data_IF_143575565682
#
_entry.id   IF_143575565682
#
_cell.length_a   1.000
_cell.length_b   1.000
_cell.length_c   1.000
_cell.angle_alpha   90.00
_cell.angle_beta   90.00
_cell.angle_gamma   90.00
#
_symmetry.space_group_name_H-M   'P 1'
#
loop_
_entity.id
_entity.type
_entity.pdbx_description
1 polymer ?
#
# COMPACT_ATOMS: atom_id res chain seq x y z
N UNK A 1 -30.86 8.50 -65.15
CA UNK A 1 -29.58 7.51 -65.62
C UNK A 1 -28.64 7.59 -64.49
N UNK A 2 -29.18 6.65 -63.34
CA UNK A 2 -27.74 5.19 -63.40
C UNK A 2 -26.52 5.55 -63.02
N UNK A 3 -26.51 5.20 -61.83
CA UNK A 3 -24.61 4.96 -61.42
C UNK A 3 -23.79 4.16 -62.41
N UNK A 4 -22.50 3.66 -62.25
CA UNK A 4 -22.43 3.31 -61.06
C UNK A 4 -20.70 3.80 -60.33
N UNK A 5 -20.42 4.03 -59.19
CA UNK A 5 -19.25 3.33 -58.13
C UNK A 5 -18.28 2.72 -58.52
N UNK A 6 -17.13 3.07 -57.98
CA UNK A 6 -15.76 2.68 -57.23
C UNK A 6 -15.27 2.92 -55.99
N UNK A 7 -14.43 2.84 -55.11
CA UNK A 7 -14.59 1.44 -54.43
C UNK A 7 -12.76 2.07 -53.39
N UNK A 8 -13.28 1.89 -52.21
CA UNK A 8 -12.45 1.59 -51.32
C UNK A 8 -10.87 2.65 -50.81
N UNK A 9 -11.07 3.14 -49.32
CA UNK A 9 -9.88 2.35 -48.39
C UNK A 9 -10.13 3.26 -47.47
N UNK A 10 -10.37 2.69 -45.61
CA UNK A 10 -9.79 1.85 -44.72
C UNK A 10 -8.68 2.90 -44.51
N UNK A 11 -9.08 3.05 -42.92
CA UNK A 11 -7.67 3.66 -42.07
C UNK A 11 -9.03 3.95 -40.89
N UNK A 12 -9.18 3.54 -40.07
CA UNK A 12 -9.01 2.89 -38.99
C UNK A 12 -7.49 3.72 -38.15
N UNK A 13 -8.08 4.33 -37.87
CA UNK A 13 -6.98 5.21 -36.73
C UNK A 13 -7.66 5.08 -35.16
N UNK A 14 -7.78 3.65 -34.36
CA UNK A 14 -8.31 3.40 -33.49
C UNK A 14 -6.94 3.58 -32.63
N UNK A 15 -7.07 5.19 -31.39
CA UNK A 15 -6.72 5.50 -30.09
C UNK A 15 -6.83 4.39 -29.19
N UNK A 16 -5.98 3.33 -29.77
CA UNK A 16 -5.04 2.37 -28.26
C UNK A 16 -4.72 3.44 -27.21
N UNK A 17 -5.51 4.19 -26.61
CA UNK A 17 -5.13 4.46 -25.16
C UNK A 17 -4.44 3.31 -24.46
N UNK A 18 -3.34 3.00 -24.48
CA UNK A 18 -2.39 2.28 -23.62
C UNK A 18 -2.56 3.00 -22.56
N UNK A 19 -3.35 2.37 -21.65
CA UNK A 19 -3.37 2.71 -20.22
C UNK A 19 -2.31 1.77 -19.92
N UNK A 20 -1.06 2.34 -19.15
CA UNK A 20 -0.36 1.51 -18.69
C UNK A 20 -0.95 1.38 -17.50
N UNK A 21 -2.02 0.28 -16.98
CA UNK A 21 -2.02 -0.28 -15.97
C UNK A 21 -0.64 -1.00 -15.23
N UNK A 22 0.56 0.52 -14.99
CA UNK A 22 2.17 0.04 -14.75
C UNK A 22 1.83 -1.27 -13.38
N UNK A 23 1.37 -2.38 -13.57
CA UNK A 23 1.50 -3.67 -12.95
C UNK A 23 2.93 -3.54 -12.65
N UNK A 24 3.20 -3.06 -11.42
CA UNK A 24 4.87 -2.96 -10.51
C UNK A 24 5.46 -4.11 -10.95
N UNK A 25 6.25 -4.49 -11.54
CA UNK A 25 6.76 -6.12 -11.56
C UNK A 25 7.79 -5.86 -10.24
N UNK A 26 7.12 -6.22 -9.26
CA UNK A 26 7.69 -6.39 -7.78
C UNK A 26 9.07 -7.03 -7.80
N UNK A 27 9.51 -8.07 -8.48
CA UNK A 27 11.30 -8.41 -8.02
C UNK A 27 12.20 -7.09 -8.78
N UNK A 28 11.50 -6.70 -9.74
CA UNK A 28 12.91 -5.90 -10.42
C UNK A 28 13.61 -4.46 -9.91
N UNK A 29 12.43 -4.33 -8.59
CA UNK A 29 13.04 -3.09 -7.70
C UNK A 29 13.60 -3.46 -6.48
N UNK A 30 14.24 -4.49 -6.45
CA UNK A 30 14.85 -4.76 -5.10
C UNK A 30 15.95 -4.10 -4.49
N UNK A 31 16.30 -3.43 -3.68
CA UNK A 31 17.60 -2.48 -3.28
C UNK A 31 17.67 -1.25 -4.04
N UNK A 32 16.32 -0.82 -4.60
CA UNK A 32 16.09 0.53 -4.59
C UNK A 32 16.07 1.45 -3.61
N UNK A 33 16.61 2.65 -3.96
CA UNK A 33 16.14 3.36 -3.34
C UNK A 33 15.04 4.01 -2.33
N UNK A 34 14.97 3.97 -0.81
CA UNK A 34 13.58 4.96 -0.37
C UNK A 34 13.39 6.29 -1.08
N UNK A 35 12.54 6.36 -1.12
CA UNK A 35 11.86 8.08 -1.79
C UNK A 35 12.60 8.72 -0.60
N UNK A 36 12.68 8.96 0.45
CA UNK A 36 13.27 9.64 0.96
C UNK A 36 14.70 9.75 1.02
N UNK A 37 15.75 8.86 0.43
CA UNK A 37 16.96 9.26 0.46
C UNK A 37 17.20 9.55 -1.06
N UNK A 38 15.89 8.93 -2.14
CA UNK A 38 15.88 9.50 -3.86
C UNK A 38 15.78 11.46 -3.76
N UNK A 39 14.82 11.80 -3.28
CA UNK A 39 14.59 12.89 -2.50
C UNK A 39 15.78 13.66 -1.87
N UNK A 40 16.60 13.03 -1.75
CA UNK A 40 17.99 14.02 -1.37
C UNK A 40 17.88 14.48 0.37
N UNK A 41 16.60 13.55 0.93
CA UNK A 41 16.12 13.95 2.54
C UNK A 41 16.88 13.25 3.33
N UNK A 42 17.36 13.69 4.68
CA UNK A 42 17.84 13.25 5.55
C UNK A 42 16.92 11.69 6.09
N UNK A 43 17.27 10.71 5.89
CA UNK A 43 16.03 9.60 6.36
C UNK A 43 15.97 9.46 8.02
N UNK A 44 17.17 10.54 8.52
CA UNK A 44 17.22 10.00 9.87
C UNK A 44 16.38 11.27 10.66
N UNK A 45 15.48 12.73 10.00
CA UNK A 45 15.11 13.53 10.54
C UNK A 45 13.57 12.53 11.00
N UNK A 46 13.50 13.63 11.67
CA UNK A 46 11.78 13.03 12.15
C UNK A 46 10.59 13.25 11.42
N UNK A 47 9.65 12.35 11.32
CA UNK A 47 8.78 12.77 11.02
C UNK A 47 8.16 13.81 10.56
N UNK A 48 7.24 14.18 9.71
CA UNK A 48 6.96 15.95 9.46
C UNK A 48 5.11 15.15 9.50
N UNK A 49 4.88 15.47 10.98
CA UNK A 49 3.25 15.59 11.14
C UNK A 49 2.62 16.63 11.04
N UNK A 50 1.64 16.09 10.15
CA UNK A 50 0.38 17.44 10.35
C UNK A 50 -0.67 16.85 10.60
N UNK A 51 -1.84 17.82 10.93
CA UNK A 51 -3.44 17.81 11.09
C UNK A 51 -4.09 16.97 10.18
N UNK A 52 -4.71 16.75 9.64
CA UNK A 52 -5.88 16.70 9.01
C UNK A 52 -6.74 17.96 9.00
N UNK A 53 -7.50 18.39 7.86
CA UNK A 53 -8.12 19.15 7.63
C UNK A 53 -9.47 18.83 8.18
N UNK A 54 -10.52 19.55 8.39
CA UNK A 54 -12.30 19.03 8.37
C UNK A 54 -12.44 17.99 7.59
N UNK A 55 -12.54 18.09 6.14
CA UNK A 55 -12.57 17.55 4.83
C UNK A 55 -12.15 16.29 4.82
N UNK A 56 -11.11 16.60 5.49
CA UNK A 56 -9.88 14.88 4.70
C UNK A 56 -10.23 14.03 6.13
N UNK A 57 -10.45 14.72 7.15
CA UNK A 57 -11.47 13.72 8.43
C UNK A 57 -12.07 13.23 8.03
N UNK A 58 -13.22 13.64 7.60
CA UNK A 58 -14.49 13.28 6.81
C UNK A 58 -14.67 12.23 6.15
N UNK A 59 -13.98 12.65 4.74
CA UNK A 59 -13.43 11.63 3.87
C UNK A 59 -12.80 10.37 4.17
N UNK A 60 -12.21 9.94 5.02
CA UNK A 60 -11.02 9.73 5.39
C UNK A 60 -12.42 8.76 6.51
N UNK A 61 -13.26 9.02 7.43
CA UNK A 61 -14.56 8.28 8.15
C UNK A 61 -15.51 7.97 7.39
N UNK A 62 -15.94 8.53 5.95
CA UNK A 62 -16.91 7.68 5.60
C UNK A 62 -16.11 6.70 4.28
N UNK A 63 -14.85 6.70 4.23
CA UNK A 63 -13.68 6.10 3.32
C UNK A 63 -13.77 4.65 4.46
N UNK A 64 -13.49 4.88 5.61
CA UNK A 64 -13.26 3.61 6.67
C UNK A 64 -14.58 2.68 6.54
N UNK A 65 -15.80 3.37 6.81
CA UNK A 65 -16.81 3.22 6.88
C UNK A 65 -17.30 2.25 5.92
N UNK A 66 -16.95 2.83 4.58
CA UNK A 66 -17.13 1.59 2.99
C UNK A 66 -16.72 0.52 3.24
N UNK A 67 -15.12 0.49 3.90
CA UNK A 67 -14.28 -0.63 3.81
C UNK A 67 -14.81 -1.78 4.83
N UNK A 68 -15.72 -1.35 6.01
CA UNK A 68 -16.14 -2.45 7.16
C UNK A 68 -17.31 -3.40 6.30
N UNK A 69 -16.92 -4.78 6.69
CA UNK A 69 -17.40 -5.88 5.97
C UNK A 69 -16.42 -7.01 6.15
N UNK A 70 -16.99 -7.96 5.30
CA UNK A 70 -15.83 -9.47 4.96
C UNK A 70 -15.69 -9.13 4.01
N UNK A 71 -14.31 -9.56 3.62
CA UNK A 71 -13.90 -9.54 2.03
C UNK A 71 -12.94 -10.91 2.21
N UNK A 72 -12.44 -11.05 0.97
CA UNK A 72 -11.78 -12.37 0.55
C UNK A 72 -10.80 -11.85 -0.51
N UNK A 73 -9.51 -12.32 -0.90
CA UNK A 73 -8.50 -11.61 -1.45
C UNK A 73 -7.24 -12.39 -1.91
N UNK A 74 -6.24 -11.81 -2.36
CA UNK A 74 -4.65 -12.31 -2.90
C UNK A 74 -4.12 -11.61 -2.53
N UNK A 75 -3.19 -11.75 -2.01
CA UNK A 75 -1.83 -11.31 -1.65
C UNK A 75 -0.37 -11.67 -2.68
N UNK A 76 0.14 -11.03 -3.53
CA UNK A 76 1.47 -11.24 -4.05
C UNK A 76 2.67 -10.58 -2.55
N UNK A 77 3.35 -10.96 -2.35
CA UNK A 77 4.39 -10.33 -1.99
C UNK A 77 5.90 -11.06 -2.21
N UNK A 78 6.92 -10.18 -2.15
CA UNK A 78 8.09 -10.45 -2.53
C UNK A 78 9.57 -10.26 -1.50
N UNK A 79 10.74 -11.14 -1.12
CA UNK A 79 11.42 -10.42 -0.35
C UNK A 79 12.90 -10.20 -1.20
N UNK A 80 13.43 -9.23 -0.53
CA UNK A 80 15.09 -8.98 -1.20
C UNK A 80 15.83 -10.31 -0.38
N UNK A 81 16.54 -11.35 -0.98
CA UNK A 81 17.09 -12.45 0.13
C UNK A 81 18.44 -11.83 0.34
N UNK A 82 18.99 -11.36 -0.65
CA UNK A 82 20.59 -10.60 -1.03
C UNK A 82 20.53 -9.06 -0.71
N UNK A 83 21.27 -8.37 -0.26
CA UNK A 83 21.71 -7.24 0.30
C UNK A 83 22.39 -6.57 -1.02
N UNK A 84 23.00 -7.49 -1.91
CA UNK A 84 23.75 -7.12 -3.04
C UNK A 84 23.40 -7.75 -4.47
N UNK A 85 22.63 -8.38 -4.30
CA UNK A 85 21.90 -8.95 -5.63
C UNK A 85 20.24 -8.81 -6.00
N UNK A 86 19.96 -7.88 -6.87
CA UNK A 86 18.47 -7.83 -7.15
C UNK A 86 18.42 -8.56 -7.70
N UNK A 87 18.39 -9.42 -8.17
CA UNK A 87 17.75 -10.87 -8.80
C UNK A 87 17.77 -11.70 -8.09
N UNK A 88 18.08 -11.74 -6.54
CA UNK A 88 17.31 -12.99 -5.57
C UNK A 88 16.41 -12.31 -5.04
N UNK A 89 15.15 -12.64 -5.52
CA UNK A 89 14.08 -12.11 -4.76
C UNK A 89 13.16 -13.40 -4.79
N UNK A 90 12.76 -13.56 -3.40
CA UNK A 90 11.43 -14.80 -3.19
C UNK A 90 10.37 -13.94 -3.42
N UNK A 91 9.27 -14.83 -3.91
CA UNK A 91 7.95 -14.25 -4.22
C UNK A 91 6.93 -15.00 -4.06
N UNK A 92 6.00 -14.77 -2.78
CA UNK A 92 4.96 -15.78 -2.96
C UNK A 92 3.42 -14.94 -2.89
N UNK A 93 3.00 -16.17 -3.21
CA UNK A 93 0.71 -15.67 -3.67
C UNK A 93 0.06 -16.32 -2.24
N UNK A 94 -0.38 -15.43 -1.51
CA UNK A 94 -1.52 -15.98 -0.21
C UNK A 94 -2.70 -16.00 -0.94
N UNK A 95 -3.68 -16.89 -0.14
CA UNK A 95 -5.58 -16.50 -0.33
C UNK A 95 -5.57 -15.79 0.88
N UNK A 96 -6.26 -14.42 1.62
CA UNK A 96 -7.05 -14.10 2.34
C UNK A 96 -8.09 -13.86 2.56
N UNK A 97 -8.44 -13.92 3.82
CA UNK A 97 -9.93 -13.54 4.14
C UNK A 97 -9.45 -12.20 5.14
N UNK A 98 -10.30 -11.13 5.19
CA UNK A 98 -10.64 -10.30 6.31
C UNK A 98 -11.37 -9.31 6.99
N UNK A 99 -11.41 -9.16 7.99
CA UNK A 99 -12.82 -8.75 8.73
C UNK A 99 -12.25 -7.24 9.11
N UNK A 100 -13.03 -6.05 8.45
CA UNK A 100 -13.03 -5.01 8.77
C UNK A 100 -14.30 -4.29 9.70
N UNK A 101 -13.64 -3.75 10.94
CA UNK A 101 -14.48 -2.91 11.76
C UNK A 101 -13.95 -1.19 11.84
N UNK A 102 -15.02 -0.51 11.91
CA UNK A 102 -14.72 1.02 12.63
C UNK A 102 -15.51 1.02 13.54
N UNK A 103 -14.42 1.86 14.96
CA UNK A 103 -15.07 1.59 15.68
C UNK A 103 -16.08 3.24 16.26
N UNK A 104 -16.21 3.29 17.93
CA UNK A 104 -17.35 4.50 17.70
C UNK A 104 -16.24 6.00 17.45
N UNK A 105 -15.18 6.01 17.62
CA UNK A 105 -14.18 6.99 17.46
C UNK A 105 -13.92 7.00 16.02
N UNK A 106 -14.09 5.96 15.06
CA UNK A 106 -14.29 6.42 13.92
C UNK A 106 -12.89 5.55 13.51
N UNK A 107 -11.92 5.04 14.13
CA UNK A 107 -11.12 4.18 14.68
C UNK A 107 -10.91 2.76 13.14
N UNK A 108 -10.45 2.83 12.14
CA UNK A 108 -10.26 1.32 11.06
C UNK A 108 -9.56 0.00 11.83
N UNK A 109 -10.28 -0.74 12.02
CA UNK A 109 -9.30 -2.14 12.25
C UNK A 109 -9.86 -2.80 11.03
N UNK A 110 -8.67 -3.68 10.94
CA UNK A 110 -8.68 -4.85 10.20
C UNK A 110 -7.92 -6.11 10.31
N UNK A 111 -8.58 -7.09 10.91
CA UNK A 111 -7.71 -8.29 10.88
C UNK A 111 -7.81 -9.56 9.16
N UNK A 112 -6.78 -10.00 9.13
CA UNK A 112 -6.75 -10.69 7.69
C UNK A 112 -5.69 -12.24 8.32
N UNK A 113 -6.35 -12.90 7.81
CA UNK A 113 -5.75 -14.44 7.93
C UNK A 113 -5.18 -14.76 6.12
N UNK A 114 -3.79 -15.14 6.12
CA UNK A 114 -3.61 -15.31 4.94
C UNK A 114 -2.99 -16.75 5.33
N UNK A 115 -3.02 -17.64 3.66
CA UNK A 115 -2.65 -18.55 3.35
C UNK A 115 -1.81 -18.97 2.23
N UNK A 116 -0.21 -19.35 2.38
CA UNK A 116 0.55 -19.72 1.29
C UNK A 116 0.09 -21.22 1.17
N UNK A 117 -0.28 -21.56 0.01
CA UNK A 117 -0.65 -22.89 -0.37
C UNK A 117 1.24 -23.62 -0.59
N UNK A 118 2.04 -23.07 -0.94
CA UNK A 118 3.43 -24.00 -1.58
C UNK A 118 3.94 -23.56 -0.01
N UNK A 119 4.02 -22.86 1.25
CA UNK A 119 4.86 -22.84 2.03
C UNK A 119 3.54 -23.56 3.43
N UNK A 120 2.08 -24.57 2.98
CA UNK A 120 1.48 -24.93 3.70
C UNK A 120 1.39 -24.18 4.67
N UNK A 121 1.21 -23.13 5.29
CA UNK A 121 1.74 -22.35 6.09
C UNK A 121 0.56 -21.07 6.31
N UNK A 122 0.05 -20.54 7.65
CA UNK A 122 -0.85 -19.30 7.52
C UNK A 122 -0.23 -18.68 8.70
N UNK A 123 -0.61 -17.33 8.44
CA UNK A 123 -0.62 -16.22 9.38
C UNK A 123 -1.60 -15.07 9.16
N UNK A 124 -1.59 -14.44 10.39
CA UNK A 124 -2.68 -13.79 10.83
C UNK A 124 -1.93 -12.53 11.17
N UNK A 125 -2.49 -10.95 10.07
CA UNK A 125 -2.41 -9.58 10.36
C UNK A 125 -3.10 -8.80 10.98
N UNK A 126 -2.65 -8.16 11.65
CA UNK A 126 -3.63 -6.86 11.94
C UNK A 126 -2.89 -5.31 11.69
N UNK A 127 -3.96 -4.65 11.65
CA UNK A 127 -3.71 -3.53 10.64
C UNK A 127 -5.03 -2.04 11.15
N UNK A 128 -4.51 -1.58 12.16
CA UNK A 128 -5.18 -0.24 12.67
C UNK A 128 -4.62 1.02 11.99
N UNK A 129 -5.61 1.92 12.01
CA UNK A 129 -5.71 3.31 11.58
C UNK A 129 -6.64 4.30 12.40
N UNK A 130 -5.79 4.91 13.27
CA UNK A 130 -6.80 5.60 14.19
C UNK A 130 -6.56 6.81 13.34
N UNK A 131 -7.82 8.24 14.17
CA UNK A 131 -8.39 9.26 13.54
C UNK A 131 -8.12 10.42 14.69
N UNK A 132 -7.56 10.44 15.70
CA UNK A 132 -7.58 10.57 17.10
C UNK A 132 -6.66 12.45 16.90
N UNK A 133 -7.30 13.34 17.50
CA UNK A 133 -7.06 14.77 17.81
C UNK A 133 -6.49 15.10 16.09
N UNK A 134 -7.34 14.89 15.03
CA UNK A 134 -7.22 15.29 13.71
C UNK A 134 -5.97 14.75 12.80
N UNK A 135 -5.41 13.79 13.25
CA UNK A 135 -4.06 12.77 12.60
C UNK A 135 -4.66 11.80 12.26
N UNK A 136 -3.90 11.27 11.53
CA UNK A 136 -3.80 9.95 11.35
C UNK A 136 -2.70 8.87 11.88
N UNK A 137 -3.02 8.24 12.50
CA UNK A 137 -1.39 6.87 12.90
C UNK A 137 -2.06 5.47 13.15
N UNK A 138 -0.52 4.68 13.01
CA UNK A 138 -0.95 3.80 13.15
C UNK A 138 -0.78 2.81 14.70
N UNK A 139 -0.17 3.77 15.76
CA UNK A 139 -0.30 3.98 16.68
C UNK A 139 -1.15 4.48 17.83
N UNK A 140 -1.83 3.97 18.75
CA UNK A 140 -2.68 4.81 19.93
C UNK A 140 -1.63 5.84 21.03
N UNK A 141 -1.95 7.20 20.95
CA UNK A 141 -1.37 7.67 21.85
C UNK A 141 0.09 8.00 22.48
N UNK A 142 0.92 7.12 21.46
CA UNK A 142 2.55 6.65 21.84
C UNK A 142 3.48 8.34 20.88
N UNK A 143 2.63 8.75 20.27
CA UNK A 143 3.37 9.32 19.28
C UNK A 143 4.61 8.81 18.44
N UNK A 144 4.69 7.64 18.85
CA UNK A 144 5.20 6.16 18.22
C UNK A 144 4.53 5.84 16.68
N UNK A 145 3.33 5.78 17.12
CA UNK A 145 2.63 5.72 15.70
C UNK A 145 1.94 6.75 14.98
N UNK A 146 2.66 7.95 14.89
CA UNK A 146 2.31 9.20 14.10
C UNK A 146 2.89 9.00 12.43
N UNK A 147 2.58 9.12 11.90
CA UNK A 147 2.80 9.09 10.18
C UNK A 147 2.82 10.26 9.03
N UNK A 148 4.01 10.18 8.39
CA UNK A 148 4.11 11.78 7.61
C UNK A 148 2.92 11.38 6.26
N UNK A 149 1.90 12.32 6.05
CA UNK A 149 1.18 12.12 5.14
C UNK A 149 1.21 12.59 3.45
N UNK A 150 1.03 11.46 2.49
CA UNK A 150 2.01 11.38 1.10
C UNK A 150 0.14 12.11 0.64
N UNK A 151 -0.64 11.08 0.93
CA UNK A 151 -1.84 11.77 0.35
C UNK A 151 -2.93 10.92 1.21
N UNK A 152 -4.44 11.81 0.93
CA UNK A 152 -5.22 11.40 1.83
C UNK A 152 -6.76 12.15 0.71
N UNK A 153 -7.33 11.43 0.25
CA UNK A 153 -8.65 11.68 -0.39
C UNK A 153 -10.44 10.48 -0.08
N UNK A 154 -11.23 10.73 -0.84
CA UNK A 154 -12.04 9.85 -0.48
C UNK A 154 -11.85 8.40 -0.72
N UNK A 155 -11.28 8.43 -1.29
CA UNK A 155 -10.53 6.84 -1.79
C UNK A 155 -9.04 6.52 -1.69
N UNK A 156 -8.55 7.00 -1.57
CA UNK A 156 -7.10 6.90 -1.21
C UNK A 156 -6.59 7.18 0.21
N UNK A 157 -4.98 6.40 0.37
CA UNK A 157 -4.66 7.28 2.06
C UNK A 157 -3.12 6.40 1.72
N UNK A 158 -2.41 7.42 1.60
CA UNK A 158 -1.29 6.90 1.73
C UNK A 158 -0.32 7.27 2.34
N UNK A 159 0.37 7.05 2.97
CA UNK A 159 1.95 7.52 4.54
C UNK A 159 2.82 6.87 4.67
N UNK A 160 3.51 7.66 5.10
CA UNK A 160 5.07 6.68 5.93
C UNK A 160 5.04 6.82 6.90
N UNK A 161 5.58 5.80 7.69
CA UNK A 161 6.09 6.20 9.11
C UNK A 161 7.51 5.27 9.18
N UNK A 162 8.09 5.34 10.01
CA UNK A 162 9.97 5.09 10.10
C UNK A 162 9.41 4.14 11.66
N UNK A 163 9.90 3.53 11.67
CA UNK A 163 10.64 2.30 12.88
C UNK A 163 12.29 2.35 13.18
N UNK A 164 12.54 2.89 14.77
CA UNK A 164 13.84 2.34 14.70
C UNK A 164 14.04 1.45 15.66
N UNK A 165 14.78 0.36 15.38
CA UNK A 165 15.05 -0.72 16.09
C UNK A 165 16.23 -0.94 16.93
N UNK A 166 16.46 -0.98 17.81
CA UNK A 166 17.54 -0.88 18.50
C UNK A 166 18.19 -2.37 17.99
N UNK A 167 19.60 -2.50 17.26
CA UNK A 167 20.13 -3.92 18.11
C UNK A 167 21.45 -3.81 18.26
N UNK A 168 20.85 -4.16 19.90
CA UNK A 168 22.06 -4.10 20.88
C UNK A 168 22.61 -3.33 21.52
N UNK A 169 23.67 -3.39 21.91
CA UNK A 169 24.73 -2.32 22.32
C UNK A 169 25.28 -1.41 21.10
N UNK A 170 25.02 -1.36 19.86
CA UNK A 170 26.23 -1.01 19.24
C UNK A 170 25.31 -0.27 17.50
N UNK A 171 24.13 -0.76 17.52
CA UNK A 171 23.32 0.27 16.64
C UNK A 171 21.91 0.56 16.48
N UNK A 172 21.56 0.47 15.17
CA UNK A 172 20.15 1.14 15.25
C UNK A 172 19.50 0.48 13.75
N UNK A 173 18.79 -0.28 13.66
CA UNK A 173 18.14 -0.92 11.96
C UNK A 173 16.93 0.51 12.01
N UNK A 174 17.31 1.53 11.09
CA UNK A 174 16.24 2.43 10.38
C UNK A 174 15.56 1.65 9.21
N UNK A 175 13.50 1.22 9.54
CA UNK A 175 13.08 0.96 9.00
C UNK A 175 11.76 2.13 8.29
N UNK A 176 12.52 2.15 7.21
CA UNK A 176 10.59 3.33 6.43
C UNK A 176 10.10 2.22 6.08
N UNK A 177 8.72 2.19 6.25
CA UNK A 177 7.14 1.85 5.85
C UNK A 177 6.41 2.85 4.93
N UNK A 178 6.07 2.18 3.81
CA UNK A 178 5.15 2.66 2.69
C UNK A 178 3.88 2.57 3.05
N UNK A 179 3.16 2.86 3.31
CA UNK A 179 1.50 2.58 3.00
C UNK A 179 0.82 2.62 2.46
N UNK A 180 -0.01 2.37 1.36
CA UNK A 180 -1.09 3.04 0.79
C UNK A 180 -2.21 2.08 0.69
N UNK A 181 -3.63 2.34 0.87
CA UNK A 181 -4.80 2.31 0.90
C UNK A 181 -5.37 2.52 -0.08
N UNK A 182 -6.34 1.94 -1.40
CA UNK A 182 -7.14 2.63 -2.53
C UNK A 182 -7.84 1.71 -2.29
N UNK A 183 -9.45 2.39 -2.07
CA UNK A 183 -10.35 1.52 -2.29
C UNK A 183 -11.54 2.22 -3.89
N UNK A 184 -12.09 1.18 -4.18
CA UNK A 184 -12.70 0.80 -5.51
C UNK A 184 -14.47 0.52 -4.82
N UNK A 185 -15.60 0.82 -6.10
CA UNK A 185 -16.55 0.15 -5.38
C UNK A 185 -16.86 -1.33 -5.37
N UNK A 186 -16.66 -1.83 -4.32
CA UNK A 186 -16.99 -2.77 -3.84
C UNK A 186 -15.50 -3.64 -3.85
N UNK A 187 -14.20 -3.19 -3.94
CA UNK A 187 -12.80 -3.69 -4.13
C UNK A 187 -11.82 -2.75 -3.07
N UNK A 188 -10.78 -3.02 -2.57
CA UNK A 188 -10.21 -2.36 -1.87
C UNK A 188 -8.59 -3.21 -2.33
N UNK A 189 -7.45 -2.12 -2.13
CA UNK A 189 -6.18 -2.64 -2.47
C UNK A 189 -5.45 -2.17 -1.32
N UNK A 190 -4.32 -2.72 -0.42
CA UNK A 190 -3.31 -2.04 0.50
C UNK A 190 -2.08 -2.50 -0.32
N UNK A 191 -1.23 -1.52 -0.14
CA UNK A 191 0.39 -2.03 -0.94
C UNK A 191 1.44 -1.48 0.55
N UNK A 192 2.18 -2.21 0.87
CA UNK A 192 2.95 -2.11 1.90
C UNK A 192 4.53 -2.45 1.32
N UNK A 193 5.17 -1.55 1.30
CA UNK A 193 6.80 -1.40 1.09
C UNK A 193 7.99 -0.96 2.21
N UNK A 194 8.47 -1.63 2.07
CA UNK A 194 9.58 -2.00 3.26
C UNK A 194 11.05 -1.44 2.69
N UNK A 195 11.65 -0.76 3.43
CA UNK A 195 12.84 -0.15 3.03
C UNK A 195 13.71 -0.29 4.30
N UNK A 196 14.73 -1.38 4.57
CA UNK A 196 15.51 -1.06 5.73
C UNK A 196 17.10 -0.81 5.60
N UNK A 197 17.51 0.46 6.09
CA UNK A 197 18.75 1.45 6.24
C UNK A 197 18.92 2.25 4.38
N UNK A 198 17.23 2.11 3.93
CA UNK A 198 17.02 3.05 2.62
C UNK A 198 16.76 1.95 1.68
N UNK A 199 17.29 0.90 1.52
CA UNK A 199 16.98 0.16 0.13
C UNK A 199 16.15 -0.57 0.83
N UNK A 200 14.86 -1.26 -0.85
CA UNK A 200 13.81 -2.20 -0.85
C UNK A 200 13.76 -3.33 -0.55
N UNK A 201 13.23 -4.05 1.19
CA UNK A 201 13.48 -4.71 1.41
C UNK A 201 12.65 -6.06 1.00
N UNK A 202 11.62 -5.53 1.30
CA UNK A 202 10.21 -6.42 1.12
C UNK A 202 9.10 -5.37 0.53
N UNK A 203 7.92 -5.96 -0.07
CA UNK A 203 6.66 -5.25 -0.42
C UNK A 203 5.28 -6.85 -0.32
N UNK A 204 4.61 -5.88 -0.63
CA UNK A 204 3.53 -6.78 -0.63
C UNK A 204 2.37 -5.96 -1.23
N UNK A 205 1.01 -6.42 -1.67
CA UNK A 205 0.06 -6.07 -2.42
C UNK A 205 -0.82 -6.95 -2.31
N UNK A 206 -1.82 -6.53 -1.39
CA UNK A 206 -3.38 -6.91 -1.24
C UNK A 206 -4.49 -6.94 -2.27
N UNK A 207 -5.15 -7.39 -2.42
CA UNK A 207 -6.13 -7.09 -3.17
C UNK A 207 -7.49 -7.53 -2.60
N UNK A 208 -8.52 -7.17 -2.12
CA UNK A 208 -9.84 -7.77 -1.61
C UNK A 208 -10.81 -7.40 -2.37
N UNK A 209 -11.74 -8.02 -2.48
CA UNK A 209 -13.59 -8.35 -3.29
C UNK A 209 -14.29 -8.62 -1.99
N UNK A 210 -15.47 -7.87 -2.21
CA UNK A 210 -16.36 -7.94 -1.45
C UNK A 210 -16.80 -9.47 -1.16
N UNK A 211 -16.80 -9.96 0.27
CA UNK A 211 -17.16 -11.48 -0.18
C UNK A 211 -18.75 -11.65 0.72
#
# INVERSE_FOLDING_TARGET
MIAPWKKYRLGFWGNVFCLFTASICFGAQCLSLSPTLRGAKNAYAPITVRELTPGEQEGLGRLFRSLAGTWQGRADSFFCRSAEDPADVENDQEIMHAKVSVDYYGNWYMSADFYSAGKKAGRQEMLTLYQNNRKLRIDHDTGVGDVELIEVSDTTIAFLYRRFLSIGRSGSSRREHFFTLKAAGGSFTIEQLLYIQGKLSSGQTWRFERG
#
